data_IF_462200766567
#
_entry.id   IF_462200766567
#
_cell.length_a   1.000
_cell.length_b   1.000
_cell.length_c   1.000
_cell.angle_alpha   90.00
_cell.angle_beta   90.00
_cell.angle_gamma   90.00
#
_symmetry.space_group_name_H-M   'P 1'
#
loop_
_entity.id
_entity.type
_entity.pdbx_description
1 polymer ?
#
# COMPACT_ATOMS: atom_id res chain seq x y z
N UNK A 1 15.58 17.44 -18.94
CA UNK A 1 14.85 17.65 -16.98
C UNK A 1 14.32 16.48 -16.66
N UNK A 2 15.25 16.37 -15.78
CA UNK A 2 15.28 15.51 -14.74
C UNK A 2 14.31 15.56 -13.80
N UNK A 3 12.75 14.64 -14.27
CA UNK A 3 12.15 14.43 -13.03
C UNK A 3 12.33 13.99 -11.93
N UNK A 4 12.42 14.88 -10.89
CA UNK A 4 12.65 14.64 -9.41
C UNK A 4 11.68 13.05 -8.70
N UNK A 5 13.05 12.24 -9.82
CA UNK A 5 12.18 10.31 -8.73
C UNK A 5 12.53 10.37 -7.61
N UNK A 6 13.30 11.16 -6.44
CA UNK A 6 13.50 10.93 -5.39
C UNK A 6 12.61 11.25 -4.17
N UNK A 7 11.44 11.63 -4.47
CA UNK A 7 10.53 11.79 -3.58
C UNK A 7 9.30 10.00 -3.24
N UNK A 8 9.64 9.43 -3.92
CA UNK A 8 8.95 8.06 -3.52
C UNK A 8 9.45 7.03 -2.92
N UNK A 9 8.42 6.70 -1.88
CA UNK A 9 9.07 5.50 -1.31
C UNK A 9 8.60 4.16 -1.68
N UNK A 10 8.99 3.22 -1.80
CA UNK A 10 8.05 1.44 -1.54
C UNK A 10 7.68 1.36 -0.54
N UNK A 11 6.75 0.78 -0.18
CA UNK A 11 5.63 0.75 0.52
C UNK A 11 4.83 -0.58 0.72
N UNK A 12 5.04 -1.62 1.57
CA UNK A 12 4.08 -2.60 1.48
C UNK A 12 2.66 -2.65 2.34
N UNK A 13 1.71 -2.66 1.65
CA UNK A 13 0.02 -2.74 2.14
C UNK A 13 0.38 -4.31 2.30
N UNK A 14 -0.45 -4.55 4.11
CA UNK A 14 -0.50 -5.79 4.55
C UNK A 14 -2.33 -5.97 4.25
N UNK A 15 -2.45 -6.71 3.99
CA UNK A 15 -4.35 -6.94 4.63
C UNK A 15 -3.90 -6.62 6.16
N UNK A 16 -5.31 -6.66 6.76
CA UNK A 16 -5.44 -6.92 8.58
C UNK A 16 -5.69 -8.30 8.77
N UNK A 17 -6.60 -9.09 7.93
CA UNK A 17 -7.04 -10.34 7.74
C UNK A 17 -6.69 -11.49 7.28
N UNK A 18 -5.45 -11.51 6.72
CA UNK A 18 -4.96 -12.12 5.83
C UNK A 18 -3.28 -11.78 5.52
N UNK A 19 -2.49 -12.69 5.12
CA UNK A 19 -1.19 -12.71 4.54
C UNK A 19 -1.00 -12.11 3.27
N UNK A 20 -2.37 -11.71 2.45
CA UNK A 20 -2.11 -10.75 1.25
C UNK A 20 -1.25 -9.52 1.00
N UNK A 21 -0.39 -9.01 0.58
CA UNK A 21 0.55 -8.22 0.19
C UNK A 21 0.33 -7.43 -1.20
N UNK A 22 0.02 -5.96 -1.17
CA UNK A 22 0.52 -5.31 -2.04
C UNK A 22 1.79 -4.37 -2.18
N UNK A 23 2.69 -4.77 -2.79
CA UNK A 23 3.87 -3.63 -3.13
C UNK A 23 2.80 -2.52 -3.83
N UNK A 24 3.16 -1.09 -2.82
CA UNK A 24 2.99 0.35 -3.59
C UNK A 24 4.11 1.01 -3.23
N UNK A 25 4.22 2.24 -4.60
CA UNK A 25 5.26 3.23 -3.87
C UNK A 25 4.11 4.69 -3.63
N UNK A 26 4.36 5.43 -2.28
CA UNK A 26 3.47 6.58 -1.92
C UNK A 26 4.95 7.21 -2.01
N UNK A 27 4.47 8.65 -1.45
CA UNK A 27 5.19 9.75 -1.94
C UNK A 27 5.38 10.08 0.01
N UNK A 28 6.93 10.57 -0.30
CA UNK A 28 7.59 10.64 1.57
C UNK A 28 6.89 11.44 2.23
N UNK A 29 6.26 12.42 1.59
CA UNK A 29 5.62 13.95 2.72
C UNK A 29 4.11 13.46 3.00
N UNK A 30 3.61 12.24 2.45
CA UNK A 30 2.28 11.53 2.59
C UNK A 30 2.25 10.94 3.92
N UNK A 31 0.62 10.87 4.61
CA UNK A 31 0.86 9.89 5.77
C UNK A 31 0.81 8.87 5.65
N UNK A 32 0.44 7.76 6.44
CA UNK A 32 0.79 6.53 6.36
C UNK A 32 -0.61 5.84 5.60
N UNK A 33 0.03 5.22 4.36
CA UNK A 33 -1.68 4.73 3.57
C UNK A 33 -2.24 3.34 3.99
N UNK A 34 -4.06 4.20 4.28
CA UNK A 34 -5.08 3.08 4.48
C UNK A 34 -6.10 3.28 3.22
N UNK A 35 -5.97 1.82 2.78
CA UNK A 35 -6.65 1.51 1.62
C UNK A 35 -7.66 0.70 1.82
N UNK A 36 -9.22 0.57 1.71
CA UNK A 36 -9.58 -0.76 1.08
C UNK A 36 -9.57 -1.47 0.04
N UNK A 37 -9.38 -2.74 -0.47
CA UNK A 37 -9.16 -3.15 -1.10
C UNK A 37 -9.49 -4.61 -1.03
N UNK A 38 -9.53 -5.32 -2.54
CA UNK A 38 -9.73 -6.70 -2.68
C UNK A 38 -8.81 -7.55 -2.22
N UNK A 39 -9.16 -8.50 -1.33
CA UNK A 39 -8.54 -9.40 -0.92
C UNK A 39 -8.96 -10.89 -1.39
N UNK A 40 -7.98 -11.47 -2.32
CA UNK A 40 -8.28 -12.56 -3.36
C UNK A 40 -8.53 -13.95 -2.11
N UNK A 41 -7.57 -13.90 -0.81
CA UNK A 41 -7.98 -14.81 0.00
C UNK A 41 -9.22 -15.10 0.61
N UNK A 42 -9.89 -13.94 1.08
CA UNK A 42 -10.66 -13.60 1.92
C UNK A 42 -12.25 -13.90 1.28
N UNK A 43 -11.94 -13.09 -0.34
CA UNK A 43 -12.66 -12.75 -1.38
C UNK A 43 -13.81 -12.16 -1.15
N UNK A 44 -13.10 -10.96 0.02
CA UNK A 44 -14.02 -9.28 0.46
C UNK A 44 -13.01 -8.58 0.26
N UNK A 45 -13.25 -7.29 0.33
CA UNK A 45 -12.93 -5.73 0.26
C UNK A 45 -12.65 -6.05 2.06
N UNK A 46 -11.26 -5.63 2.42
CA UNK A 46 -10.07 -5.95 3.71
C UNK A 46 -9.81 -3.94 3.72
N UNK A 47 -9.75 -3.73 4.49
CA UNK A 47 -8.55 -2.73 5.32
C UNK A 47 -6.88 -3.24 5.40
N UNK A 48 -6.54 -2.66 4.11
CA UNK A 48 -4.92 -2.56 4.01
C UNK A 48 -4.50 -1.87 4.72
N UNK A 49 -3.52 -2.01 5.28
CA UNK A 49 -2.24 -0.95 6.24
C UNK A 49 -0.73 -1.36 6.08
N UNK A 50 -0.31 0.19 5.62
CA UNK A 50 1.45 0.06 5.13
C UNK A 50 1.64 -0.19 6.68
N UNK A 51 2.88 -1.10 6.51
CA UNK A 51 3.79 -1.63 7.31
C UNK A 51 4.92 -0.76 6.60
#
# INVERSE_FOLDING_TARGET
>A
MASKKGNRIHVILESTESPHRYHTKRHRLTEKLKIKKYDPVLRKNVEYKEK
#
